data_IF_633564060269
#
_entry.id   IF_633564060269
#
_cell.length_a   1.000
_cell.length_b   1.000
_cell.length_c   1.000
_cell.angle_alpha   90.00
_cell.angle_beta   90.00
_cell.angle_gamma   90.00
#
_symmetry.space_group_name_H-M   'P 1'
#
loop_
_entity.id
_entity.type
_entity.pdbx_description
1 polymer ?
#
# COMPACT_ATOMS: atom_id res chain seq x y z
N UNK A 1 -47.45 -38.89 -10.82
CA UNK A 1 -46.24 -38.21 -10.59
C UNK A 1 -45.24 -37.51 -10.86
N UNK A 2 -45.06 -38.07 -12.16
CA UNK A 2 -43.99 -37.55 -13.02
C UNK A 2 -44.08 -35.97 -13.53
N UNK A 3 -45.10 -35.36 -13.76
CA UNK A 3 -45.42 -34.36 -14.31
C UNK A 3 -44.98 -32.43 -13.62
N UNK A 4 -45.37 -33.22 -12.31
CA UNK A 4 -45.31 -32.62 -11.24
C UNK A 4 -43.96 -32.42 -10.60
N UNK A 5 -42.95 -33.56 -10.68
CA UNK A 5 -41.66 -33.42 -10.57
C UNK A 5 -40.83 -32.02 -11.68
N UNK A 6 -41.27 -32.66 -13.09
CA UNK A 6 -40.83 -31.86 -14.29
C UNK A 6 -40.78 -30.33 -14.40
N UNK A 7 -42.50 -29.76 -13.62
CA UNK A 7 -42.81 -28.41 -13.49
C UNK A 7 -41.86 -28.19 -12.77
N UNK A 8 -41.70 -28.62 -11.05
CA UNK A 8 -40.76 -27.96 -10.32
C UNK A 8 -39.34 -28.05 -10.53
N UNK A 9 -39.00 -29.09 -11.65
CA UNK A 9 -37.67 -28.85 -12.34
C UNK A 9 -37.42 -27.23 -13.01
N UNK A 10 -38.17 -27.16 -14.04
CA UNK A 10 -38.46 -26.16 -15.16
C UNK A 10 -38.68 -24.72 -14.37
N UNK A 11 -39.42 -24.89 -13.18
CA UNK A 11 -39.62 -23.22 -12.67
C UNK A 11 -38.39 -22.81 -11.73
N UNK A 12 -37.49 -23.99 -11.18
CA UNK A 12 -36.17 -23.51 -10.54
C UNK A 12 -35.25 -23.48 -11.40
N UNK A 13 -35.19 -24.17 -12.50
CA UNK A 13 -34.21 -23.80 -13.38
C UNK A 13 -34.60 -22.04 -14.37
N UNK A 14 -35.60 -22.01 -14.27
CA UNK A 14 -36.21 -20.36 -15.07
C UNK A 14 -36.04 -19.33 -14.12
N UNK A 15 -36.23 -19.58 -12.94
CA UNK A 15 -35.84 -18.75 -11.85
C UNK A 15 -34.36 -18.81 -11.57
N UNK A 16 -33.91 -19.92 -11.93
CA UNK A 16 -32.02 -19.37 -11.60
C UNK A 16 -31.39 -18.66 -13.21
N UNK A 17 -31.78 -19.20 -14.19
CA UNK A 17 -31.73 -18.24 -15.74
C UNK A 17 -31.91 -16.82 -15.60
N UNK A 18 -33.12 -16.50 -15.15
CA UNK A 18 -33.69 -14.90 -14.54
C UNK A 18 -32.84 -14.63 -13.66
N UNK A 19 -32.52 -15.16 -12.72
CA UNK A 19 -31.31 -14.58 -11.72
C UNK A 19 -29.88 -14.51 -12.29
N UNK A 20 -29.53 -15.13 -12.99
CA UNK A 20 -28.23 -15.32 -13.76
C UNK A 20 -28.24 -14.19 -14.47
N UNK A 21 -29.61 -13.89 -15.86
CA UNK A 21 -29.60 -13.19 -16.44
C UNK A 21 -29.46 -11.55 -15.71
N UNK A 22 -30.61 -11.43 -14.55
CA UNK A 22 -30.88 -10.42 -14.10
C UNK A 22 -29.31 -9.95 -12.78
N UNK A 23 -28.52 -10.89 -12.92
CA UNK A 23 -27.25 -10.24 -11.87
C UNK A 23 -26.30 -9.74 -12.13
N UNK A 24 -26.44 -9.49 -14.20
CA UNK A 24 -25.37 -8.90 -14.46
C UNK A 24 -25.03 -7.56 -14.46
N UNK A 25 -23.85 -7.33 -13.51
CA UNK A 25 -23.55 -5.93 -12.64
C UNK A 25 -22.94 -5.35 -13.71
N UNK A 26 -23.54 -4.03 -13.94
CA UNK A 26 -22.93 -3.77 -15.52
C UNK A 26 -22.14 -2.65 -14.33
N UNK A 27 -20.58 -3.03 -14.38
CA UNK A 27 -19.38 -1.88 -13.83
C UNK A 27 -19.67 -0.55 -14.93
N UNK A 28 -19.34 0.54 -13.94
CA UNK A 28 -19.64 1.89 -14.90
C UNK A 28 -18.12 2.39 -14.56
N UNK A 29 -17.55 2.77 -15.97
CA UNK A 29 -16.20 3.20 -15.53
C UNK A 29 -16.28 4.52 -14.79
N UNK A 30 -15.48 4.95 -13.28
CA UNK A 30 -15.75 6.48 -12.97
C UNK A 30 -14.83 6.86 -13.13
N UNK A 31 -13.59 6.44 -14.05
CA UNK A 31 -12.26 6.97 -13.78
C UNK A 31 -11.11 6.38 -14.18
N UNK A 32 -10.28 7.08 -14.87
CA UNK A 32 -8.91 6.16 -14.60
C UNK A 32 -7.65 6.84 -14.19
N UNK A 33 -6.52 6.23 -13.10
CA UNK A 33 -5.78 6.61 -11.92
C UNK A 33 -4.79 7.11 -13.03
N UNK A 34 -4.63 8.48 -13.06
CA UNK A 34 -3.63 9.32 -13.43
C UNK A 34 -2.22 8.71 -13.01
N UNK A 35 -2.22 8.86 -11.90
CA UNK A 35 -0.74 8.07 -11.17
C UNK A 35 -0.71 7.44 -10.03
N UNK A 36 0.48 6.93 -10.16
CA UNK A 36 0.52 5.97 -8.27
C UNK A 36 1.65 6.80 -7.70
N UNK A 37 1.58 6.85 -6.66
CA UNK A 37 3.20 7.50 -5.46
C UNK A 37 2.96 6.14 -4.60
N UNK A 38 4.24 6.16 -4.16
CA UNK A 38 4.58 5.60 -2.80
C UNK A 38 5.27 6.06 -1.76
N UNK A 39 5.00 5.98 -0.45
CA UNK A 39 5.69 6.95 0.21
C UNK A 39 6.25 5.23 1.65
N UNK A 40 7.85 4.75 1.49
CA UNK A 40 8.11 4.21 1.83
C UNK A 40 8.63 4.72 3.12
N UNK A 41 8.88 5.54 3.54
CA UNK A 41 9.22 6.88 4.68
C UNK A 41 8.14 7.85 5.06
N UNK A 42 7.60 7.64 6.41
CA UNK A 42 6.65 8.56 6.91
C UNK A 42 7.44 9.92 6.95
N UNK A 43 6.15 10.79 6.27
CA UNK A 43 6.08 12.56 6.39
C UNK A 43 7.35 12.89 5.69
N UNK A 44 8.06 11.67 4.64
CA UNK A 44 8.72 12.21 3.19
C UNK A 44 7.96 12.29 1.92
N UNK A 45 8.83 12.58 0.85
CA UNK A 45 8.53 12.78 -0.58
C UNK A 45 8.18 11.58 -1.16
N UNK A 46 6.74 11.71 -1.60
CA UNK A 46 6.39 10.47 -2.15
C UNK A 46 6.93 9.95 -3.86
N UNK A 47 7.81 8.47 -3.56
CA UNK A 47 8.06 8.12 -4.82
C UNK A 47 7.11 8.11 -6.17
N UNK A 48 7.13 8.49 -6.75
CA UNK A 48 6.47 8.07 -8.46
C UNK A 48 6.73 7.37 -8.56
N UNK A 49 5.59 6.18 -9.27
CA UNK A 49 5.91 4.93 -9.76
C UNK A 49 4.86 4.30 -11.03
N UNK A 50 5.15 3.77 -12.08
CA UNK A 50 4.15 3.41 -12.78
C UNK A 50 3.31 1.89 -12.55
N UNK A 51 3.54 1.26 -11.34
CA UNK A 51 3.01 0.04 -11.02
C UNK A 51 3.09 -0.33 -10.04
N UNK A 52 2.19 -0.40 -8.80
CA UNK A 52 2.31 -1.57 -7.33
C UNK A 52 1.74 -2.22 -7.28
N UNK A 53 2.09 -3.74 -5.95
CA UNK A 53 1.17 -4.76 -6.18
C UNK A 53 0.61 -4.43 -4.41
N UNK A 54 -0.70 -4.04 -4.96
CA UNK A 54 -1.71 -4.32 -3.50
C UNK A 54 -1.42 -5.63 -2.63
N UNK A 55 -1.27 -5.18 -1.12
CA UNK A 55 -1.08 -6.69 -0.47
C UNK A 55 -2.09 -6.15 0.86
N UNK A 56 -2.36 -6.94 1.76
CA UNK A 56 -3.29 -6.75 2.53
C UNK A 56 -2.90 -5.67 3.77
N UNK A 57 -1.52 -5.45 3.44
CA UNK A 57 -1.25 -4.78 4.63
C UNK A 57 -1.17 -2.88 3.80
N UNK A 58 -1.07 -2.83 2.52
CA UNK A 58 -1.32 -1.75 1.73
C UNK A 58 -0.59 -1.98 -0.10
N UNK A 59 0.27 -0.50 -0.29
CA UNK A 59 0.78 -0.93 -1.52
C UNK A 59 2.31 -1.47 -1.74
N UNK A 60 2.97 -2.32 -2.41
CA UNK A 60 4.42 -2.53 -2.27
C UNK A 60 5.14 -2.12 -3.94
N UNK A 61 6.22 -1.34 -3.81
CA UNK A 61 6.80 -1.65 -5.17
C UNK A 61 8.22 -1.88 -4.58
N UNK A 62 8.98 -2.83 -5.13
CA UNK A 62 10.63 -2.93 -5.34
C UNK A 62 10.84 -3.73 -3.95
N UNK A 63 10.27 -4.46 -3.12
CA UNK A 63 10.23 -5.01 -2.02
C UNK A 63 10.34 -4.05 -1.10
N UNK A 64 9.37 -2.90 -1.01
CA UNK A 64 9.21 -1.66 -0.09
C UNK A 64 7.78 -1.59 -0.11
N UNK A 65 7.46 -1.61 1.49
CA UNK A 65 5.43 -1.33 1.81
C UNK A 65 5.30 0.53 1.82
N UNK A 66 4.12 0.94 1.90
CA UNK A 66 3.97 2.03 2.32
C UNK A 66 3.71 2.54 3.78
N UNK A 67 4.78 3.41 3.71
CA UNK A 67 4.86 4.11 5.71
C UNK A 67 5.33 2.56 6.56
N UNK A 68 6.49 1.91 5.81
CA UNK A 68 7.05 1.14 6.27
C UNK A 68 7.88 1.38 7.52
N UNK A 69 8.83 2.81 7.61
CA UNK A 69 9.87 3.76 7.72
C UNK A 69 8.90 4.82 8.62
N UNK A 70 9.64 5.27 9.59
CA UNK A 70 9.92 6.15 10.54
C UNK A 70 11.05 6.96 11.22
N UNK A 71 10.73 7.85 11.17
CA UNK A 71 12.18 8.94 11.90
C UNK A 71 11.66 8.49 12.98
N UNK A 72 12.65 8.41 14.15
CA UNK A 72 12.30 8.71 15.44
C UNK A 72 13.84 9.44 16.55
N UNK A 73 13.74 9.87 17.59
CA UNK A 73 14.96 10.71 18.06
C UNK A 73 15.48 9.29 18.94
N UNK A 74 16.83 9.61 19.03
CA UNK A 74 17.57 8.51 19.36
C UNK A 74 17.10 8.59 21.16
N UNK A 75 16.70 9.35 21.38
CA UNK A 75 16.87 9.35 23.35
C UNK A 75 15.60 8.99 23.66
N UNK A 76 14.36 9.31 23.11
CA UNK A 76 13.11 9.13 23.36
C UNK A 76 12.02 8.04 22.69
N UNK A 77 12.86 7.80 21.29
CA UNK A 77 12.19 7.15 20.24
C UNK A 77 10.84 7.54 19.48
N UNK A 78 10.95 9.14 20.43
CA UNK A 78 9.81 9.80 19.58
C UNK A 78 9.78 9.78 18.09
N UNK A 79 8.60 9.74 17.57
CA UNK A 79 8.07 10.11 16.18
C UNK A 79 8.24 11.46 15.91
N UNK A 80 8.83 11.46 14.61
CA UNK A 80 8.98 12.94 14.04
C UNK A 80 8.27 12.87 12.86
N UNK A 81 7.56 13.58 12.68
CA UNK A 81 5.84 14.11 11.47
C UNK A 81 6.30 14.92 10.96
N UNK A 82 6.35 15.71 9.91
CA UNK A 82 6.06 16.95 8.97
C UNK A 82 5.33 17.69 9.14
N UNK A 83 4.20 17.83 10.84
CA UNK A 83 4.11 18.46 11.39
C UNK A 83 4.87 19.22 12.13
N UNK A 84 5.59 18.75 12.98
CA UNK A 84 6.93 18.95 13.30
C UNK A 84 8.05 19.31 12.70
N UNK A 85 8.31 18.75 11.96
CA UNK A 85 9.22 19.56 10.70
C UNK A 85 8.89 19.45 9.69
N UNK A 86 8.97 20.47 8.98
CA UNK A 86 7.88 20.38 7.36
C UNK A 86 9.47 20.02 6.29
N UNK A 87 10.04 20.67 6.65
CA UNK A 87 11.72 20.16 5.74
C UNK A 87 11.94 18.74 5.29
N UNK A 88 10.96 17.92 6.19
CA UNK A 88 10.98 16.38 5.93
C UNK A 88 10.41 16.38 4.67
N UNK A 89 9.64 17.31 3.60
CA UNK A 89 9.18 16.76 2.67
C UNK A 89 10.28 17.00 1.34
N UNK A 90 11.33 17.57 2.02
CA UNK A 90 12.56 17.97 0.81
C UNK A 90 12.98 16.53 0.69
N UNK A 91 13.41 15.83 1.83
CA UNK A 91 13.78 14.47 1.37
C UNK A 91 13.03 13.92 0.36
N UNK A 92 13.91 13.50 -0.36
CA UNK A 92 13.27 12.81 -1.34
C UNK A 92 14.18 11.21 -1.57
N UNK A 93 13.58 10.04 -1.41
CA UNK A 93 13.71 8.47 -1.11
C UNK A 93 13.82 7.80 -2.55
N UNK A 94 14.89 7.57 -2.89
CA UNK A 94 15.08 6.07 -4.07
C UNK A 94 15.62 5.07 -3.63
N UNK A 95 15.11 3.96 -4.42
CA UNK A 95 15.16 2.35 -4.40
C UNK A 95 16.30 1.94 -5.18
N UNK A 96 17.67 1.59 -5.28
CA UNK A 96 18.95 0.92 -5.38
C UNK A 96 19.00 -0.82 -5.11
N UNK A 97 18.63 -1.35 -5.39
CA UNK A 97 18.62 -2.89 -5.59
C UNK A 97 18.18 -3.20 -3.81
N UNK A 98 18.95 -3.69 -3.09
CA UNK A 98 18.85 -3.98 -1.64
C UNK A 98 18.51 -2.76 -0.67
N UNK A 99 19.11 -1.25 -1.41
CA UNK A 99 19.51 -0.13 -0.50
C UNK A 99 18.01 1.02 -0.87
N UNK A 100 17.99 1.47 0.17
CA UNK A 100 16.97 3.08 0.42
C UNK A 100 18.04 4.09 0.23
N UNK A 101 17.81 5.05 -0.47
CA UNK A 101 19.01 6.31 -0.86
C UNK A 101 17.80 7.68 0.04
N UNK A 102 18.50 8.20 1.03
CA UNK A 102 18.08 9.36 1.21
C UNK A 102 18.78 10.49 0.31
N UNK A 103 17.97 11.32 0.06
CA UNK A 103 18.53 12.78 -0.55
C UNK A 103 17.82 14.15 0.37
N UNK A 104 18.72 15.16 0.70
CA UNK A 104 18.12 15.96 0.99
C UNK A 104 19.33 17.24 0.81
N UNK A 105 18.32 18.69 0.54
CA UNK A 105 19.35 20.04 -0.06
C UNK A 105 20.47 20.26 0.52
N UNK A 106 21.70 19.72 0.38
CA UNK A 106 22.74 20.20 0.85
C UNK A 106 23.37 18.96 1.44
N UNK A 107 23.04 18.42 1.55
CA UNK A 107 23.49 17.15 2.09
C UNK A 107 24.15 15.76 1.52
N UNK A 108 24.78 15.26 1.81
CA UNK A 108 25.13 14.07 1.23
C UNK A 108 24.26 12.85 1.55
N UNK A 109 23.91 12.19 0.42
CA UNK A 109 23.18 10.75 0.13
C UNK A 109 23.40 9.76 1.47
N UNK A 110 21.99 9.94 2.09
CA UNK A 110 22.15 8.58 3.67
C UNK A 110 21.69 7.37 2.81
N UNK A 111 22.21 6.50 3.07
CA UNK A 111 21.94 4.68 2.56
C UNK A 111 21.77 4.21 3.47
N UNK A 112 21.02 3.37 3.12
CA UNK A 112 20.50 2.13 4.19
C UNK A 112 20.26 0.63 3.30
N UNK A 113 19.93 -0.11 4.36
CA UNK A 113 19.89 -1.16 3.44
C UNK A 113 18.19 -1.28 3.61
N UNK A 114 17.23 -1.95 2.58
CA UNK A 114 16.22 -2.02 2.45
C UNK A 114 15.82 -3.37 4.12
N UNK A 115 16.29 -3.83 4.34
CA UNK A 115 16.15 -5.28 5.09
C UNK A 115 17.10 -5.05 6.32
N UNK A 116 17.34 -4.20 7.43
CA UNK A 116 18.36 -3.89 8.09
C UNK A 116 18.11 -4.72 9.06
N UNK A 117 18.90 -5.71 9.45
CA UNK A 117 19.62 -6.70 10.51
C UNK A 117 18.81 -6.02 12.16
N UNK A 118 17.65 -6.22 12.23
CA UNK A 118 16.72 -5.90 13.75
C UNK A 118 18.16 -6.09 15.01
N UNK A 119 18.85 -4.93 15.02
CA UNK A 119 19.68 -4.78 15.92
C UNK A 119 18.59 -4.72 17.48
N UNK A 120 19.39 -5.26 18.70
CA UNK A 120 18.72 -5.11 19.62
C UNK A 120 18.54 -3.52 20.30
N UNK A 121 18.81 -2.26 19.22
CA UNK A 121 19.09 -1.61 19.82
C UNK A 121 17.62 -1.57 20.66
N UNK A 122 17.37 -0.60 21.99
CA UNK A 122 16.91 -0.95 22.63
C UNK A 122 15.43 0.08 22.52
N UNK A 123 14.62 -0.36 21.73
CA UNK A 123 13.27 -0.11 21.25
C UNK A 123 12.51 -0.58 22.78
N UNK A 124 12.26 0.74 23.48
CA UNK A 124 11.59 1.15 24.54
C UNK A 124 10.39 1.46 24.31
N UNK A 125 9.32 0.34 24.64
CA UNK A 125 7.92 -0.16 24.04
C UNK A 125 7.48 1.36 24.53
N UNK A 126 6.79 2.41 24.10
CA UNK A 126 6.39 3.75 24.37
C UNK A 126 5.33 3.29 24.57
N UNK A 127 4.91 3.17 26.03
CA UNK A 127 3.50 2.37 26.92
C UNK A 127 2.68 3.50 27.08
#
# INVERSE_FOLDING_TARGET
MDNILLALAGTSFFKYAAYMYMSKRSYQCVGTVSELYLYPVKSCKGLKVNSLRCTRLGVEYDGMYDRHWVFATEKDGQWITQRQEPRMALISISLHGDEIHFDAPGMTTLKLPKDPKKDQCKVKKVQ
#
